data_IF_709112164587
#
_entry.id   IF_709112164587
#
_cell.length_a   1.000
_cell.length_b   1.000
_cell.length_c   1.000
_cell.angle_alpha   90.00
_cell.angle_beta   90.00
_cell.angle_gamma   90.00
#
_symmetry.space_group_name_H-M   'P 1'
#
loop_
_entity.id
_entity.type
_entity.pdbx_description
1 polymer ?
#
# COMPACT_ATOMS: atom_id res chain seq x y z
N UNK A 1 -8.99 8.55 -6.65
CA UNK A 1 -10.82 8.63 -6.39
C UNK A 1 -10.80 9.17 -5.12
N UNK A 2 -11.25 9.84 -4.87
CA UNK A 2 -11.44 11.18 -3.37
C UNK A 2 -13.35 10.50 -2.81
N UNK A 3 -13.10 9.74 -2.13
CA UNK A 3 -14.71 9.57 -1.34
C UNK A 3 -14.21 9.12 0.12
N UNK A 4 -15.41 9.80 1.00
CA UNK A 4 -15.05 9.10 2.83
C UNK A 4 -14.59 8.05 2.59
N UNK A 5 -13.94 7.65 3.93
CA UNK A 5 -14.17 5.64 4.09
C UNK A 5 -15.40 5.26 4.70
N UNK A 6 -16.65 5.57 4.70
CA UNK A 6 -18.06 5.56 4.86
C UNK A 6 -18.69 4.61 3.64
N UNK A 7 -17.58 5.61 2.30
CA UNK A 7 -18.25 5.31 0.94
C UNK A 7 -18.09 3.70 1.06
N UNK A 8 -16.87 3.35 1.35
CA UNK A 8 -16.13 2.15 1.24
C UNK A 8 -16.81 1.25 1.80
N UNK A 9 -17.03 1.46 2.69
CA UNK A 9 -17.64 0.24 3.47
C UNK A 9 -18.84 0.22 3.34
N UNK A 10 -19.67 1.35 2.91
CA UNK A 10 -20.98 1.14 2.40
C UNK A 10 -21.21 0.05 1.06
N UNK A 11 -20.45 0.48 0.13
CA UNK A 11 -19.86 -0.56 -0.80
C UNK A 11 -19.68 -1.51 -1.12
N UNK A 12 -19.16 -1.73 -0.15
CA UNK A 12 -18.43 -3.55 0.26
C UNK A 12 -19.80 -4.58 1.25
N UNK A 13 -20.62 -3.42 2.03
CA UNK A 13 -21.95 -3.83 2.30
C UNK A 13 -22.75 -4.41 1.51
N UNK A 14 -22.76 -3.59 0.14
CA UNK A 14 -23.51 -3.31 -0.83
C UNK A 14 -23.11 -4.90 -1.40
N UNK A 15 -22.29 -5.01 -2.00
CA UNK A 15 -21.66 -6.68 -2.53
C UNK A 15 -22.31 -7.54 -1.69
N UNK A 16 -22.67 -7.51 -0.01
CA UNK A 16 -22.97 -8.67 0.42
C UNK A 16 -24.44 -8.64 0.57
N UNK A 17 -25.16 -8.01 -0.48
CA UNK A 17 -26.74 -8.11 -0.87
C UNK A 17 -27.55 -7.12 0.40
N UNK A 18 -26.97 -6.14 1.10
CA UNK A 18 -26.88 -5.67 1.89
C UNK A 18 -27.18 -3.68 1.48
N UNK A 19 -27.73 -4.09 0.06
CA UNK A 19 -27.53 -2.70 -0.53
C UNK A 19 -28.62 -1.60 -0.36
N UNK A 20 -29.97 -1.96 0.53
CA UNK A 20 -31.27 -1.64 1.11
C UNK A 20 -31.38 -1.43 2.95
N UNK A 21 -30.19 -2.44 3.30
CA UNK A 21 -29.95 -2.28 4.71
C UNK A 21 -28.91 -1.37 5.21
N UNK A 22 -28.14 -1.18 4.91
CA UNK A 22 -27.23 -0.41 5.20
C UNK A 22 -27.67 0.62 6.07
N UNK A 23 -29.16 1.83 5.92
CA UNK A 23 -29.40 2.46 6.28
C UNK A 23 -29.41 1.94 8.09
N UNK A 24 -29.94 1.22 8.05
CA UNK A 24 -30.30 0.40 9.60
C UNK A 24 -28.98 -0.26 9.73
N UNK A 25 -28.18 0.50 9.85
CA UNK A 25 -26.77 -0.61 10.48
C UNK A 25 -26.83 1.06 11.47
N UNK A 26 -26.26 0.51 13.36
CA UNK A 26 -26.28 1.12 13.43
C UNK A 26 -24.86 1.68 13.78
N UNK A 27 -24.32 3.20 13.87
CA UNK A 27 -23.34 3.85 13.59
C UNK A 27 -21.70 3.14 14.13
N UNK A 28 -22.22 2.66 15.00
CA UNK A 28 -21.00 1.79 15.97
C UNK A 28 -20.63 0.33 15.17
N UNK A 29 -21.29 -0.08 14.50
CA UNK A 29 -21.31 -1.32 13.50
C UNK A 29 -20.48 -0.77 12.45
N UNK A 30 -20.59 0.08 11.86
CA UNK A 30 -20.12 0.74 10.85
C UNK A 30 -18.85 1.29 11.00
N UNK A 31 -18.41 2.07 12.20
CA UNK A 31 -17.19 2.29 12.94
C UNK A 31 -16.63 0.88 13.00
N UNK A 32 -16.85 -0.36 13.83
CA UNK A 32 -16.41 -1.58 14.05
C UNK A 32 -15.56 -1.97 12.19
N UNK A 33 -16.36 -2.23 11.63
CA UNK A 33 -16.29 -2.49 10.63
C UNK A 33 -14.69 -1.80 9.36
N UNK A 34 -15.07 -0.72 9.73
CA UNK A 34 -13.76 0.30 9.25
C UNK A 34 -12.77 0.36 10.09
N UNK A 35 -12.63 0.11 11.43
CA UNK A 35 -11.52 -0.28 12.03
C UNK A 35 -10.70 -1.44 11.60
N UNK A 36 -11.71 -2.57 11.61
CA UNK A 36 -11.41 -4.23 11.03
C UNK A 36 -10.80 -3.73 9.41
N UNK A 37 -11.35 -2.94 8.96
CA UNK A 37 -10.77 -2.72 7.32
C UNK A 37 -9.21 -2.09 7.49
N UNK A 38 -9.20 -0.97 8.45
CA UNK A 38 -7.95 -0.62 8.60
C UNK A 38 -7.18 -1.52 9.18
N UNK A 39 -7.39 -2.53 9.77
CA UNK A 39 -5.88 -3.83 10.10
C UNK A 39 -6.25 -4.22 9.26
N UNK A 40 -7.04 -4.82 8.24
CA UNK A 40 -6.73 -5.67 6.97
C UNK A 40 -5.89 -4.95 5.85
N UNK A 41 -6.08 -3.84 5.68
CA UNK A 41 -5.34 -3.16 5.05
C UNK A 41 -3.45 -2.54 5.43
N UNK A 42 -3.60 -2.61 7.08
CA UNK A 42 -2.72 -2.41 7.58
C UNK A 42 -1.61 -3.83 7.15
N UNK A 43 -2.69 -4.96 7.59
CA UNK A 43 -1.44 -5.86 7.72
C UNK A 43 -1.04 -6.59 5.80
N UNK A 44 -1.95 -5.82 4.46
CA UNK A 44 -1.42 -5.50 3.35
C UNK A 44 0.32 -4.56 3.32
N UNK A 45 0.29 -3.26 3.91
CA UNK A 45 1.08 -2.87 4.20
C UNK A 45 2.46 -3.31 4.20
N UNK A 46 2.10 -4.36 5.57
CA UNK A 46 3.29 -5.12 6.48
C UNK A 46 4.15 -6.17 5.63
N UNK A 47 3.27 -6.86 4.06
CA UNK A 47 3.31 -7.62 3.09
C UNK A 47 4.19 -6.95 2.29
N UNK A 48 4.21 -5.63 2.32
CA UNK A 48 4.96 -4.49 1.25
C UNK A 48 4.13 -4.38 0.01
N UNK A 49 2.64 -4.57 0.46
CA UNK A 49 1.58 -4.21 -0.58
C UNK A 49 0.80 -2.84 0.00
N UNK A 50 1.60 -1.54 -0.45
CA UNK A 50 1.02 -0.06 0.84
C UNK A 50 0.06 0.20 -0.56
N UNK A 51 -0.65 0.54 0.05
CA UNK A 51 -2.45 0.98 -0.68
C UNK A 51 -2.32 2.78 -0.37
N UNK A 52 -1.62 3.46 -1.92
CA UNK A 52 -0.72 4.89 -1.54
C UNK A 52 -2.56 5.55 -1.58
N UNK A 53 -2.44 6.55 -0.69
CA UNK A 53 -3.61 7.82 -0.20
C UNK A 53 -4.40 7.00 0.48
N UNK A 54 -4.63 5.76 1.34
CA UNK A 54 -5.56 5.27 2.37
C UNK A 54 -4.42 5.54 4.10
N UNK A 55 -5.15 6.89 4.58
CA UNK A 55 -4.96 7.11 5.46
C UNK A 55 -5.76 6.21 7.07
N UNK A 56 -4.46 5.63 7.88
CA UNK A 56 -4.73 4.74 8.86
C UNK A 56 -4.93 5.78 10.38
N UNK A 57 -5.51 5.17 10.91
CA UNK A 57 -5.71 5.93 12.33
C UNK A 57 -5.01 5.73 13.30
N UNK A 58 -4.41 6.98 13.52
CA UNK A 58 -2.74 6.93 14.68
C UNK A 58 -3.23 6.42 16.02
N UNK A 59 -4.37 6.97 16.28
CA UNK A 59 -4.86 6.17 17.89
C UNK A 59 -6.19 5.02 17.85
N UNK A 60 -6.28 3.89 18.46
CA UNK A 60 -7.65 2.97 18.82
C UNK A 60 -8.91 3.80 19.36
N UNK A 61 -9.75 3.90 18.67
CA UNK A 61 -10.63 4.64 19.11
C UNK A 61 -10.86 5.73 18.63
N UNK A 62 -10.25 6.50 17.73
CA UNK A 62 -10.48 7.85 16.41
C UNK A 62 -11.06 7.32 15.58
N UNK A 63 -11.89 6.59 14.93
CA UNK A 63 -12.06 6.02 13.57
C UNK A 63 -13.06 7.02 12.89
N UNK A 64 -12.20 7.11 12.45
CA UNK A 64 -12.73 8.90 11.98
C UNK A 64 -13.42 8.21 10.28
N UNK A 65 -14.87 8.22 10.55
CA UNK A 65 -15.45 7.32 9.06
C UNK A 65 -15.63 8.47 8.04
N UNK A 66 -15.59 9.34 8.68
CA UNK A 66 -15.80 10.88 7.36
C UNK A 66 -14.51 11.46 6.97
N UNK A 67 -13.59 10.87 7.76
CA UNK A 67 -12.03 11.15 6.42
C UNK A 67 -11.75 10.70 4.81
N UNK A 68 -11.69 11.83 4.48
CA UNK A 68 -11.58 11.36 3.18
C UNK A 68 -10.21 11.10 2.83
N UNK A 69 -10.04 10.16 1.71
CA UNK A 69 -9.38 9.08 1.06
C UNK A 69 -9.22 9.56 0.07
N UNK A 70 -7.93 9.26 -0.52
CA UNK A 70 -7.45 9.88 -2.54
C UNK A 70 -6.93 8.58 -2.95
N UNK A 71 -7.70 7.44 -3.06
CA UNK A 71 -7.26 6.19 -3.65
C UNK A 71 -7.08 5.73 -5.09
N UNK A 72 -6.18 5.22 -5.73
CA UNK A 72 -5.97 5.19 -7.39
C UNK A 72 -7.40 5.13 -7.71
N UNK A 73 -8.07 4.77 -8.84
CA UNK A 73 -8.84 4.39 -9.39
C UNK A 73 -8.87 3.23 -9.58
N UNK A 74 -7.78 2.24 -10.08
CA UNK A 74 -7.18 1.00 -10.53
C UNK A 74 -7.58 0.47 -8.86
N UNK A 75 -7.38 0.95 -7.49
CA UNK A 75 -7.62 0.33 -6.51
C UNK A 75 -8.70 0.31 -5.59
N UNK A 76 -9.90 1.28 -6.10
CA UNK A 76 -11.13 1.12 -5.85
C UNK A 76 -11.72 0.06 -5.19
N UNK A 77 -11.68 -1.37 -6.12
CA UNK A 77 -12.45 -2.27 -6.22
C UNK A 77 -11.89 -3.04 -5.23
N UNK A 78 -10.60 -3.61 -4.93
CA UNK A 78 -9.89 -3.58 -4.13
C UNK A 78 -10.14 -3.42 -3.09
N UNK A 79 -10.43 -2.03 -2.28
CA UNK A 79 -10.75 -1.54 -1.43
C UNK A 79 -12.44 -2.08 -0.90
N UNK A 80 -13.26 -2.06 -1.86
CA UNK A 80 -14.74 -1.98 -1.90
C UNK A 80 -14.70 -3.70 -1.39
N UNK A 81 -13.66 -4.80 -2.02
CA UNK A 81 -14.04 -6.07 -2.03
C UNK A 81 -13.14 -6.39 -0.62
N UNK A 82 -12.26 -5.45 -0.23
CA UNK A 82 -11.86 -6.34 1.39
C UNK A 82 -11.98 -5.64 2.08
N UNK A 83 -13.50 -4.59 2.24
CA UNK A 83 -14.26 -4.65 3.25
C UNK A 83 -15.45 -5.31 3.16
N UNK A 84 -15.53 -6.11 2.35
CA UNK A 84 -17.02 -7.43 2.33
C UNK A 84 -16.62 -8.11 2.87
N UNK A 85 -15.07 -8.64 2.46
CA UNK A 85 -14.45 -9.66 3.46
C UNK A 85 -14.51 -9.80 4.68
N UNK A 86 -14.32 -8.24 5.45
CA UNK A 86 -14.32 -8.31 6.69
C UNK A 86 -15.10 -8.26 7.64
N UNK A 87 -16.23 -7.13 6.32
CA UNK A 87 -17.80 -7.65 7.23
C UNK A 87 -18.42 -8.93 7.40
N UNK A 88 -18.10 -9.60 6.57
CA UNK A 88 -19.05 -10.96 6.38
C UNK A 88 -19.22 -11.77 7.57
N UNK A 89 -17.91 -12.11 8.02
CA UNK A 89 -17.56 -12.44 9.49
C UNK A 89 -18.46 -12.25 10.55
N UNK A 90 -18.85 -10.72 10.92
CA UNK A 90 -19.27 -9.90 11.92
C UNK A 90 -21.00 -10.21 11.31
N UNK A 91 -21.54 -10.15 10.55
CA UNK A 91 -22.91 -10.53 9.98
C UNK A 91 -23.11 -11.79 9.61
N UNK A 92 -22.61 -12.76 9.63
CA UNK A 92 -23.04 -13.92 9.97
C UNK A 92 -23.06 -14.81 7.98
N UNK A 93 -22.87 -13.70 7.56
CA UNK A 93 -22.92 -14.32 5.84
C UNK A 93 -21.65 -14.61 4.85
N UNK A 94 -22.10 -15.45 4.26
CA UNK A 94 -20.85 -15.75 3.51
C UNK A 94 -20.74 -15.23 1.79
N UNK A 95 -18.95 -14.52 1.50
CA UNK A 95 -19.10 -14.36 0.59
C UNK A 95 -19.49 -15.39 -1.00
N UNK A 96 -20.01 -14.25 -1.81
CA UNK A 96 -20.13 -15.35 -2.97
C UNK A 96 -18.49 -15.70 -3.48
N UNK A 97 -18.32 -16.84 -3.94
CA UNK A 97 -16.61 -17.32 -4.57
C UNK A 97 -16.23 -16.27 -5.60
N UNK A 98 -17.11 -15.79 -6.74
CA UNK A 98 -16.47 -14.69 -7.54
C UNK A 98 -16.00 -13.75 -6.94
N UNK A 99 -16.82 -12.70 -6.08
CA UNK A 99 -16.29 -11.84 -5.30
C UNK A 99 -14.88 -12.34 -4.56
N UNK A 100 -14.48 -13.52 -4.33
CA UNK A 100 -13.52 -13.79 -3.27
C UNK A 100 -11.95 -13.66 -4.74
N UNK A 101 -12.45 -14.39 -5.93
CA UNK A 101 -11.88 -14.78 -7.08
C UNK A 101 -11.61 -12.89 -7.84
N UNK A 102 -12.19 -12.15 -7.41
CA UNK A 102 -12.24 -10.79 -7.95
C UNK A 102 -11.11 -9.98 -6.76
N UNK A 103 -11.38 -10.41 -5.37
CA UNK A 103 -10.26 -9.75 -4.49
C UNK A 103 -9.12 -10.44 -5.07
N UNK A 104 -8.49 -11.71 -5.39
CA UNK A 104 -7.31 -11.88 -5.18
C UNK A 104 -6.99 -11.49 -6.76
N UNK A 105 -7.27 -11.28 -7.76
CA UNK A 105 -7.40 -10.28 -9.06
C UNK A 105 -6.74 -9.22 -8.38
N UNK A 106 -8.05 -8.07 -7.86
CA UNK A 106 -7.21 -6.94 -7.72
C UNK A 106 -6.35 -6.53 -6.34
N UNK A 107 -5.62 -8.06 -5.57
CA UNK A 107 -4.73 -7.78 -4.59
C UNK A 107 -3.35 -7.99 -5.71
N UNK A 108 -3.61 -9.02 -6.41
CA UNK A 108 -2.37 -9.11 -7.16
C UNK A 108 -1.86 -7.93 -8.06
N UNK A 109 -3.15 -7.02 -8.97
CA UNK A 109 -3.02 -6.01 -9.41
C UNK A 109 -2.32 -4.52 -8.69
N UNK A 110 -2.34 -4.77 -7.35
CA UNK A 110 -1.94 -3.60 -6.65
C UNK A 110 -0.68 -4.16 -6.69
N UNK A 111 -0.06 -4.81 -6.10
CA UNK A 111 1.53 -5.99 -6.23
C UNK A 111 2.24 -5.55 -7.65
N UNK A 112 1.37 -5.53 -8.61
CA UNK A 112 1.94 -4.83 -10.14
C UNK A 112 1.71 -3.38 -10.29
N UNK A 113 1.01 -2.45 -9.47
CA UNK A 113 1.09 -1.28 -9.84
C UNK A 113 1.99 -0.08 -9.11
N UNK A 114 2.61 -0.71 -8.07
CA UNK A 114 3.54 0.09 -7.46
C UNK A 114 5.27 -0.58 -7.26
N UNK A 115 5.91 -1.82 -8.65
CA UNK A 115 6.77 -2.10 -8.44
C UNK A 115 7.49 -1.39 -9.87
N UNK A 116 8.53 -0.89 -9.35
CA UNK A 116 9.86 -0.76 -10.31
C UNK A 116 10.29 -1.76 -10.27
N UNK A 117 10.42 -1.91 -11.69
CA UNK A 117 11.42 -2.76 -12.42
C UNK A 117 13.06 -2.70 -12.18
N UNK A 118 13.77 -3.04 -10.91
CA UNK A 118 14.90 -2.24 -10.78
C UNK A 118 15.75 -2.41 -11.98
N UNK A 119 16.26 -2.04 -12.68
CA UNK A 119 17.37 -2.15 -14.00
C UNK A 119 18.94 -2.81 -13.32
N UNK A 120 19.34 -3.73 -13.64
CA UNK A 120 20.28 -4.30 -13.31
C UNK A 120 21.86 -3.37 -13.63
N UNK A 121 22.42 -2.86 -13.30
CA UNK A 121 23.47 -2.34 -13.56
C UNK A 121 24.36 -3.27 -14.50
N UNK A 122 24.92 -2.88 -15.90
CA UNK A 122 25.27 -3.58 -16.90
C UNK A 122 26.97 -4.27 -15.53
N UNK A 123 27.58 -5.78 -16.06
CA UNK A 123 28.35 -5.88 -14.98
C UNK A 123 30.01 -4.87 -15.39
N UNK A 124 30.69 -4.93 -14.62
CA UNK A 124 31.61 -3.57 -14.02
C UNK A 124 32.88 -4.66 -15.40
N UNK A 125 33.01 -5.98 -16.20
CA UNK A 125 33.41 -6.03 -17.14
C UNK A 125 32.90 -6.10 -18.73
N UNK A 126 32.06 -5.19 -18.87
CA UNK A 126 30.94 -4.89 -19.65
C UNK A 126 31.92 -4.33 -20.76
N UNK A 127 32.39 -4.02 -22.30
CA UNK A 127 32.98 -3.10 -23.07
C UNK A 127 31.31 -2.03 -23.60
N UNK A 128 32.28 -1.00 -23.43
CA UNK A 128 31.54 0.44 -23.39
C UNK A 128 30.75 0.40 -24.87
N UNK A 129 31.20 -0.57 -25.64
CA UNK A 129 30.93 -0.31 -27.21
C UNK A 129 31.81 0.70 -28.30
N UNK A 130 32.46 0.29 -29.11
CA UNK A 130 32.79 1.83 -30.24
C UNK A 130 32.54 2.29 -30.39
N UNK A 131 31.16 2.34 -30.63
CA UNK A 131 29.98 3.51 -30.71
C UNK A 131 29.77 4.82 -29.31
N UNK A 132 30.13 4.33 -28.73
CA UNK A 132 29.99 5.10 -27.00
C UNK A 132 31.59 6.30 -27.58
N UNK A 133 30.83 8.13 -28.03
CA UNK A 133 31.78 8.61 -28.28
C UNK A 133 31.94 10.00 -27.02
N UNK A 134 33.02 9.86 -26.21
CA UNK A 134 33.02 11.17 -25.63
C UNK A 134 32.96 11.93 -25.21
N UNK A 135 33.75 12.84 -26.94
CA UNK A 135 33.62 14.30 -26.81
C UNK A 135 32.89 14.87 -27.68
N UNK A 136 31.54 13.80 -28.41
CA UNK A 136 30.69 14.27 -29.28
C UNK A 136 29.44 14.36 -28.61
N UNK A 137 29.43 13.41 -27.53
CA UNK A 137 27.68 13.46 -26.95
C UNK A 137 27.75 13.71 -25.03
N UNK A 138 28.80 14.83 -24.89
CA UNK A 138 29.35 14.70 -23.93
C UNK A 138 29.33 14.06 -22.73
N UNK A 139 29.74 14.29 -21.49
CA UNK A 139 29.83 12.98 -20.40
C UNK A 139 28.03 12.61 -19.79
N UNK A 140 27.48 11.61 -21.20
CA UNK A 140 26.13 11.89 -21.65
C UNK A 140 25.49 11.39 -20.00
N UNK A 141 26.11 9.92 -19.90
CA UNK A 141 25.32 9.24 -18.97
C UNK A 141 25.89 8.71 -17.65
N UNK A 142 27.09 9.26 -16.88
CA UNK A 142 27.81 8.69 -15.41
C UNK A 142 28.13 9.85 -14.49
N UNK A 143 27.76 11.28 -14.51
CA UNK A 143 28.31 12.02 -13.43
C UNK A 143 28.82 11.89 -11.77
N UNK A 144 27.45 11.14 -11.69
CA UNK A 144 27.34 10.49 -10.08
C UNK A 144 26.64 9.01 -10.67
N UNK A 145 27.72 7.23 -10.41
CA UNK A 145 27.33 6.49 -10.40
C UNK A 145 26.26 6.31 -9.46
N UNK A 146 25.05 5.53 -9.85
CA UNK A 146 24.13 4.71 -9.48
C UNK A 146 24.31 3.92 -8.61
N UNK A 147 23.87 3.99 -7.14
CA UNK A 147 24.01 2.63 -6.45
C UNK A 147 24.26 1.46 -6.81
N UNK A 148 25.11 -0.03 -6.26
CA UNK A 148 24.64 -0.86 -7.34
C UNK A 148 23.65 -1.54 -6.94
N UNK A 149 22.24 -1.02 -7.06
CA UNK A 149 21.39 -1.48 -6.62
C UNK A 149 20.22 -0.27 -6.42
N UNK A 150 19.23 -0.22 -7.50
CA UNK A 150 18.27 0.67 -7.09
C UNK A 150 17.60 0.59 -5.93
N UNK A 151 17.37 1.28 -4.99
CA UNK A 151 16.69 1.04 -3.92
C UNK A 151 15.43 1.47 -3.99
N UNK A 152 14.60 0.96 -3.50
CA UNK A 152 12.95 1.35 -3.55
C UNK A 152 12.56 2.54 -3.07
N UNK A 153 10.89 2.73 -3.30
CA UNK A 153 10.10 3.93 -2.67
C UNK A 153 11.00 4.07 -1.27
N UNK A 154 11.66 3.44 -0.64
CA UNK A 154 12.39 3.13 0.77
C UNK A 154 13.38 3.37 0.92
N UNK A 155 13.98 3.86 -0.17
CA UNK A 155 15.63 4.06 0.23
C UNK A 155 15.76 5.48 0.97
N UNK A 156 14.93 6.09 1.17
CA UNK A 156 14.54 7.77 1.84
C UNK A 156 14.28 7.61 2.76
N UNK A 157 14.04 6.41 4.17
CA UNK A 157 13.72 6.76 5.02
C UNK A 157 14.77 7.54 5.99
N UNK A 158 14.73 8.70 6.04
CA UNK A 158 15.43 9.02 7.12
C UNK A 158 16.18 8.08 8.17
N UNK A 159 16.75 8.08 8.83
CA UNK A 159 17.23 6.96 9.81
C UNK A 159 16.33 7.98 11.19
N UNK A 160 15.86 7.38 11.67
CA UNK A 160 15.31 7.87 12.99
C UNK A 160 16.35 7.19 13.90
N UNK A 161 17.68 8.17 13.70
CA UNK A 161 19.14 8.55 14.55
C UNK A 161 19.00 8.22 15.89
N UNK A 162 17.62 8.26 16.65
CA UNK A 162 17.06 8.30 17.77
C UNK A 162 17.27 6.68 18.16
N UNK A 163 16.99 5.27 17.23
CA UNK A 163 17.11 4.35 17.90
C UNK A 163 18.72 3.58 17.90
N UNK A 164 19.27 4.14 17.63
CA UNK A 164 20.79 3.72 17.39
C UNK A 164 21.26 4.99 18.05
N UNK A 165 21.09 5.87 18.61
CA UNK A 165 21.97 6.69 19.39
C UNK A 165 22.59 6.02 21.33
N UNK A 166 22.25 4.79 21.16
CA UNK A 166 22.70 3.73 22.50
C UNK A 166 24.38 4.30 22.23
N UNK A 167 24.93 4.83 23.28
CA UNK A 167 26.40 5.40 23.67
C UNK A 167 27.56 3.71 23.79
N UNK A 168 27.54 3.11 22.31
CA UNK A 168 28.96 2.13 22.60
C UNK A 168 29.97 2.61 22.96
N UNK A 169 30.29 3.42 24.00
CA UNK A 169 31.53 3.49 24.73
C UNK A 169 32.07 2.43 25.24
N UNK A 170 32.28 1.49 24.67
CA UNK A 170 32.80 0.14 25.26
C UNK A 170 34.57 1.50 25.71
N UNK A 171 35.02 1.97 26.29
CA UNK A 171 36.14 2.10 27.71
C UNK A 171 36.47 0.68 27.92
N UNK A 172 38.26 0.37 27.27
CA UNK A 172 38.85 -0.05 27.94
C UNK A 172 39.03 -1.33 28.72
N UNK A 173 39.56 -2.26 27.73
CA UNK A 173 40.88 -3.22 28.10
C UNK A 173 41.41 -3.74 27.10
#
# INVERSE_FOLDING_TARGET
MRAPKSYFVEQGLAELGLSGAVYDFEPEDLERISNRLDANLAELESKGARIPGWQFADAPGVSNLSTEVNIPTALVNLVILSAAIVAAPSIGKSLHSVTVAQLKIARDNLLFFNKPIPQYQRPSNMPVGSGNQPWADGVQFYPQRPPKLDAGPDSHMAPDMELWSGNNNIEGF
#
